data_IF_297459259543
#
_entry.id   IF_297459259543
#
_cell.length_a   1.000
_cell.length_b   1.000
_cell.length_c   1.000
_cell.angle_alpha   90.00
_cell.angle_beta   90.00
_cell.angle_gamma   90.00
#
_symmetry.space_group_name_H-M   'P 1'
#
loop_
_entity.id
_entity.type
_entity.pdbx_description
1 polymer ?
#
# COMPACT_ATOMS: atom_id res chain seq x y z
N UNK A 1 12.29 -19.13 -4.11
CA UNK A 1 11.74 -17.85 -4.08
C UNK A 1 10.58 -17.96 -5.00
N UNK A 2 9.32 -18.22 -4.85
CA UNK A 2 8.11 -18.45 -5.46
C UNK A 2 7.83 -17.31 -6.80
N UNK A 3 7.60 -16.13 -6.39
CA UNK A 3 7.58 -15.26 -7.88
C UNK A 3 8.51 -15.33 -8.85
N UNK A 4 9.76 -15.64 -8.55
CA UNK A 4 10.72 -15.59 -9.52
C UNK A 4 10.91 -17.07 -10.58
N UNK A 5 10.97 -17.60 -10.13
CA UNK A 5 10.90 -19.08 -10.10
C UNK A 5 9.93 -20.22 -10.60
N UNK A 6 8.38 -19.43 -10.11
CA UNK A 6 7.21 -20.42 -10.51
C UNK A 6 6.64 -19.43 -11.22
N UNK A 7 6.40 -17.79 -10.97
CA UNK A 7 5.72 -17.64 -11.94
C UNK A 7 6.38 -16.84 -13.00
N UNK A 8 7.69 -16.88 -12.87
CA UNK A 8 8.51 -16.14 -14.19
C UNK A 8 8.17 -14.70 -13.72
N UNK A 9 7.93 -14.28 -12.89
CA UNK A 9 7.65 -12.42 -12.54
C UNK A 9 8.95 -12.25 -12.41
N UNK A 10 9.56 -10.64 -12.45
CA UNK A 10 10.23 -9.76 -11.82
C UNK A 10 9.45 -9.27 -10.34
N UNK A 11 10.09 -8.82 -9.39
CA UNK A 11 9.66 -8.36 -8.35
C UNK A 11 10.94 -7.21 -8.04
N UNK A 12 10.24 -6.27 -7.17
CA UNK A 12 11.05 -5.17 -6.10
C UNK A 12 10.19 -5.38 -5.27
N UNK A 13 11.35 -5.49 -3.97
CA UNK A 13 11.00 -5.14 -2.46
C UNK A 13 11.80 -4.94 -1.41
N UNK A 14 11.36 -4.13 -0.78
CA UNK A 14 12.12 -3.80 0.91
C UNK A 14 12.63 -5.14 1.15
N UNK A 15 14.25 -4.55 1.42
CA UNK A 15 15.56 -5.83 2.58
C UNK A 15 15.37 -4.90 3.63
N UNK A 16 15.43 -6.12 4.72
CA UNK A 16 15.88 -5.44 6.57
C UNK A 16 17.44 -5.37 6.26
N UNK A 17 17.77 -4.58 6.67
CA UNK A 17 19.26 -3.84 6.75
C UNK A 17 19.88 -5.18 7.75
N UNK A 18 19.11 -5.93 8.36
CA UNK A 18 19.80 -6.81 9.11
C UNK A 18 20.38 -8.47 8.30
N UNK A 19 19.57 -8.26 6.91
CA UNK A 19 19.83 -9.59 5.81
C UNK A 19 21.41 -9.38 5.72
N UNK A 20 21.86 -10.49 4.89
CA UNK A 20 23.23 -10.89 4.50
C UNK A 20 23.12 -11.22 3.48
N UNK A 21 24.17 -10.44 2.44
CA UNK A 21 24.12 -10.52 1.49
C UNK A 21 25.96 -10.73 1.34
N UNK A 22 26.45 -11.62 -0.54
CA UNK A 22 27.94 -11.73 -0.92
C UNK A 22 27.53 -10.86 -2.06
N UNK A 23 28.66 -9.84 -1.88
CA UNK A 23 29.27 -9.00 -2.69
C UNK A 23 29.59 -9.59 -4.57
N UNK A 24 30.00 -11.17 -4.31
CA UNK A 24 30.58 -11.53 -5.71
C UNK A 24 29.84 -12.79 -6.16
N UNK A 25 30.02 -13.30 -7.01
CA UNK A 25 29.81 -15.07 -6.79
C UNK A 25 30.35 -15.93 -5.84
N UNK A 26 32.12 -15.18 -6.44
CA UNK A 26 33.17 -16.07 -5.44
C UNK A 26 32.96 -16.04 -3.92
N UNK A 27 32.34 -14.56 -2.90
CA UNK A 27 32.14 -15.37 -2.46
C UNK A 27 30.70 -15.10 -1.28
N UNK A 28 29.50 -15.53 -2.43
CA UNK A 28 28.68 -16.77 -2.08
C UNK A 28 29.14 -18.33 -1.99
N UNK A 29 29.87 -18.56 -3.12
CA UNK A 29 31.02 -19.71 -2.68
C UNK A 29 31.29 -19.66 -1.74
N UNK A 30 32.04 -18.73 -0.99
CA UNK A 30 32.81 -19.27 0.02
C UNK A 30 32.06 -19.24 1.35
N UNK A 31 30.37 -18.70 1.28
CA UNK A 31 29.64 -18.16 2.41
C UNK A 31 30.25 -17.35 2.98
N UNK A 32 30.84 -15.85 2.50
CA UNK A 32 31.44 -15.00 3.02
C UNK A 32 29.78 -13.81 2.51
N UNK A 33 29.24 -13.94 3.74
CA UNK A 33 28.18 -13.08 3.61
C UNK A 33 28.15 -11.82 4.68
N UNK A 34 28.26 -10.36 4.31
CA UNK A 34 28.11 -9.41 5.12
C UNK A 34 26.91 -8.63 5.36
N UNK A 35 26.70 -8.08 6.68
CA UNK A 35 24.81 -7.47 6.91
C UNK A 35 24.98 -6.45 5.89
N UNK A 36 23.47 -5.99 5.14
CA UNK A 36 23.83 -4.76 4.13
C UNK A 36 23.62 -3.69 5.02
N UNK A 37 23.49 -4.10 5.81
CA UNK A 37 23.87 -2.09 7.11
C UNK A 37 24.99 -1.74 7.86
N UNK A 38 26.12 -3.05 7.11
CA UNK A 38 27.49 -3.08 7.37
C UNK A 38 28.17 -2.53 6.03
N UNK A 39 27.07 -2.63 4.94
CA UNK A 39 28.13 -2.27 3.70
C UNK A 39 28.22 -0.65 3.64
N UNK A 40 29.13 -0.57 3.06
CA UNK A 40 29.08 1.12 2.22
C UNK A 40 28.38 1.13 1.19
N UNK A 41 27.69 1.41 0.82
CA UNK A 41 26.52 2.01 -0.20
C UNK A 41 26.75 3.05 -0.36
N UNK A 42 27.01 3.37 -2.04
CA UNK A 42 26.26 4.76 -2.27
C UNK A 42 24.49 4.83 -2.49
N UNK A 43 24.20 6.33 -2.62
CA UNK A 43 22.61 6.47 -2.99
C UNK A 43 22.99 6.11 -4.58
N UNK A 44 21.48 6.18 -4.88
CA UNK A 44 21.65 5.87 -6.45
C UNK A 44 22.46 4.80 -7.18
N UNK A 45 22.98 4.41 -6.90
CA UNK A 45 23.65 3.17 -7.03
C UNK A 45 22.85 1.73 -7.27
N UNK A 46 23.13 0.99 -8.14
CA UNK A 46 22.58 -0.69 -8.47
C UNK A 46 23.72 -1.48 -8.12
N UNK A 47 24.12 -2.32 -7.17
CA UNK A 47 24.94 -3.37 -6.79
C UNK A 47 24.12 -4.33 -6.87
N UNK A 48 24.98 -5.42 -8.10
CA UNK A 48 24.90 -6.92 -7.94
C UNK A 48 25.13 -7.63 -6.32
N UNK A 49 24.12 -8.28 -6.12
CA UNK A 49 24.43 -9.18 -4.74
C UNK A 49 23.72 -10.31 -4.88
N UNK A 50 24.47 -11.19 -4.04
CA UNK A 50 23.86 -12.63 -3.49
C UNK A 50 23.07 -12.28 -2.26
N UNK A 51 21.84 -12.75 -1.89
CA UNK A 51 21.17 -12.87 -0.68
C UNK A 51 21.79 -13.95 -0.42
N UNK A 52 21.57 -14.36 0.82
CA UNK A 52 21.65 -15.11 1.78
C UNK A 52 20.79 -16.09 1.39
N UNK A 53 20.77 -17.89 1.14
CA UNK A 53 19.37 -18.37 0.67
C UNK A 53 18.38 -18.37 -0.78
N UNK A 54 19.14 -17.05 -1.22
CA UNK A 54 18.76 -17.39 -3.34
C UNK A 54 19.93 -17.48 -3.82
N UNK A 55 19.41 -18.28 -4.80
CA UNK A 55 20.20 -18.70 -5.62
C UNK A 55 20.56 -17.87 -6.93
N UNK A 56 20.06 -17.03 -6.96
CA UNK A 56 19.97 -16.29 -8.40
C UNK A 56 20.50 -14.76 -7.80
N UNK A 57 20.92 -13.89 -8.87
CA UNK A 57 21.87 -12.66 -8.21
C UNK A 57 20.53 -11.80 -8.31
N UNK A 58 20.64 -10.70 -7.63
CA UNK A 58 19.99 -9.21 -7.40
C UNK A 58 20.23 -8.12 -7.39
N UNK A 59 19.84 -6.69 -8.16
CA UNK A 59 20.08 -5.82 -7.56
C UNK A 59 19.65 -5.36 -6.27
N UNK A 60 20.52 -4.73 -5.62
CA UNK A 60 20.22 -3.68 -4.55
C UNK A 60 21.11 -2.71 -4.82
N UNK A 61 20.08 -1.50 -4.42
CA UNK A 61 19.99 -0.18 -4.04
C UNK A 61 19.75 0.70 -2.82
N UNK A 62 20.62 1.53 -2.76
CA UNK A 62 20.44 2.26 -0.70
C UNK A 62 19.76 3.79 -1.04
N UNK A 63 18.25 4.12 -0.99
CA UNK A 63 17.88 5.07 -0.68
C UNK A 63 17.79 5.57 0.62
N UNK A 64 17.50 6.95 0.53
CA UNK A 64 17.98 7.69 1.74
C UNK A 64 16.42 8.69 1.65
N UNK A 65 15.89 8.95 2.57
CA UNK A 65 14.77 10.06 2.30
C UNK A 65 14.70 10.82 3.92
N UNK A 66 14.08 11.77 3.45
CA UNK A 66 13.79 12.42 5.20
C UNK A 66 12.39 12.71 5.37
N UNK A 67 12.27 12.26 6.44
CA UNK A 67 10.72 12.45 6.90
C UNK A 67 10.16 13.76 7.30
N UNK A 68 9.08 14.19 7.32
CA UNK A 68 7.97 15.56 7.82
C UNK A 68 8.87 16.38 9.20
N UNK A 69 9.66 15.40 10.30
CA UNK A 69 10.04 15.65 10.92
C UNK A 69 11.68 15.64 11.29
N UNK A 70 12.08 16.03 10.04
CA UNK A 70 13.41 16.11 9.72
C UNK A 70 14.37 15.10 9.45
N UNK A 71 14.06 13.83 10.55
CA UNK A 71 14.81 12.37 10.66
C UNK A 71 15.19 12.10 8.97
N UNK A 72 16.07 11.43 9.32
CA UNK A 72 16.33 10.46 7.97
C UNK A 72 16.28 8.77 8.26
N UNK A 73 15.62 8.36 7.27
CA UNK A 73 15.41 7.00 7.04
C UNK A 73 16.05 6.51 5.63
N UNK A 74 16.59 5.21 6.21
CA UNK A 74 17.46 4.37 5.09
C UNK A 74 16.66 3.13 4.61
N UNK A 75 16.17 3.04 3.48
CA UNK A 75 15.74 2.38 2.57
C UNK A 75 16.33 1.42 1.63
N UNK A 76 16.49 0.10 1.69
CA UNK A 76 17.14 -1.11 0.89
C UNK A 76 16.21 -2.16 0.43
N UNK A 77 16.30 -1.47 -1.46
CA UNK A 77 15.33 -2.13 -2.14
C UNK A 77 16.17 -3.15 -2.86
N UNK A 78 15.86 -4.40 -2.89
CA UNK A 78 16.41 -5.52 -4.24
C UNK A 78 15.40 -5.80 -5.16
N UNK A 79 15.88 -6.19 -6.20
CA UNK A 79 15.25 -6.13 -7.26
C UNK A 79 15.58 -8.04 -8.05
N UNK A 80 14.52 -8.33 -8.95
CA UNK A 80 15.07 -9.86 -9.78
C UNK A 80 15.91 -9.13 -11.00
N UNK A 81 14.93 -8.19 -11.24
CA UNK A 81 15.49 -7.52 -12.75
C UNK A 81 16.37 -6.59 -12.62
N UNK A 82 18.08 -7.52 -13.74
CA UNK A 82 19.28 -7.24 -13.51
C UNK A 82 19.45 -6.01 -14.86
N UNK A 83 18.56 -5.56 -15.54
CA UNK A 83 18.53 -4.75 -16.46
C UNK A 83 17.34 -3.23 -15.85
N UNK A 84 16.67 -3.50 -14.88
CA UNK A 84 16.05 -2.36 -14.45
C UNK A 84 16.97 -1.08 -14.09
N UNK A 85 16.73 0.31 -14.66
CA UNK A 85 17.08 1.41 -14.10
C UNK A 85 17.26 1.89 -12.43
N UNK A 86 18.09 2.83 -11.46
CA UNK A 86 17.27 2.91 -10.69
C UNK A 86 16.02 3.65 -10.32
N UNK A 87 16.03 4.73 -10.85
CA UNK A 87 14.28 5.03 -10.79
C UNK A 87 13.17 4.32 -11.15
N UNK A 88 13.65 3.56 -12.13
CA UNK A 88 12.06 2.81 -12.15
C UNK A 88 12.30 1.83 -10.82
N UNK A 89 12.85 1.29 -10.33
CA UNK A 89 12.82 0.70 -9.25
C UNK A 89 12.28 1.39 -7.94
N UNK A 90 12.60 2.75 -7.49
CA UNK A 90 11.85 3.50 -6.78
C UNK A 90 10.53 3.99 -7.06
N UNK A 91 10.39 4.11 -8.81
CA UNK A 91 9.00 4.34 -9.08
C UNK A 91 8.00 3.26 -8.63
N UNK A 92 8.13 1.90 -9.33
CA UNK A 92 7.75 0.73 -8.71
C UNK A 92 7.26 0.69 -7.34
N UNK A 93 8.21 0.98 -6.52
CA UNK A 93 8.24 0.92 -5.33
C UNK A 93 6.90 1.70 -4.54
N UNK A 94 7.53 2.99 -4.85
CA UNK A 94 6.72 4.29 -4.82
C UNK A 94 5.07 3.93 -4.68
N UNK A 95 4.83 3.03 -5.92
CA UNK A 95 3.70 3.08 -6.18
C UNK A 95 2.63 1.39 -5.52
N UNK A 96 3.65 1.15 -4.77
CA UNK A 96 3.40 0.33 -4.04
C UNK A 96 2.47 1.18 -2.54
N UNK A 97 3.38 2.14 -2.16
CA UNK A 97 2.91 2.88 -1.37
C UNK A 97 0.98 3.40 -1.00
N UNK A 98 0.98 3.47 -2.59
CA UNK A 98 -0.66 3.50 -2.86
C UNK A 98 -2.04 2.91 -2.05
N UNK A 99 -1.52 1.65 -1.82
CA UNK A 99 -1.91 0.37 -1.69
C UNK A 99 -2.48 0.84 0.09
N UNK A 100 -1.87 1.48 0.91
CA UNK A 100 -2.00 1.89 2.09
C UNK A 100 -2.92 2.86 2.12
N UNK A 101 -2.90 4.45 1.37
CA UNK A 101 -4.36 4.72 1.52
C UNK A 101 -5.77 3.96 0.93
N UNK A 102 -5.51 2.86 -0.18
CA UNK A 102 -6.50 2.14 -0.40
C UNK A 102 -7.04 1.51 0.44
N UNK A 103 -6.22 0.68 1.25
CA UNK A 103 -6.72 0.06 2.89
C UNK A 103 -7.66 0.73 3.76
N UNK A 104 -6.72 1.72 3.72
CA UNK A 104 -7.33 2.84 4.74
C UNK A 104 -8.54 3.17 4.76
N UNK A 105 -8.90 4.05 3.21
CA UNK A 105 -10.02 4.43 2.70
C UNK A 105 -10.95 3.20 2.63
N UNK A 106 -11.00 2.10 2.34
CA UNK A 106 -11.08 0.59 2.44
C UNK A 106 -11.77 0.35 3.84
N UNK A 107 -11.64 0.46 5.09
CA UNK A 107 -11.75 0.25 6.15
C UNK A 107 -12.49 1.34 6.81
N UNK A 108 -12.05 2.89 6.62
CA UNK A 108 -12.66 3.77 7.36
C UNK A 108 -13.74 4.60 6.61
N UNK A 109 -13.89 4.59 5.11
CA UNK A 109 -15.15 5.53 4.32
C UNK A 109 -15.98 4.12 3.96
N UNK A 110 -15.51 3.05 3.55
CA UNK A 110 -16.57 2.03 2.71
C UNK A 110 -16.78 0.75 4.28
N UNK A 111 -16.34 1.10 5.42
CA UNK A 111 -17.09 0.40 6.28
C UNK A 111 -16.47 -0.78 6.86
N UNK A 112 -14.83 -1.75 5.92
CA UNK A 112 -14.84 -2.84 5.64
C UNK A 112 -14.74 -3.40 7.16
N UNK A 113 -14.40 -2.50 8.19
CA UNK A 113 -13.52 -3.03 9.98
C UNK A 113 -14.71 -3.58 10.44
N UNK A 114 -16.40 -2.67 9.31
CA UNK A 114 -17.57 -2.84 10.85
C UNK A 114 -18.62 -3.45 10.24
N UNK A 115 -17.87 -4.46 10.10
CA UNK A 115 -19.13 -5.61 9.64
C UNK A 115 -19.66 -6.43 10.68
N UNK A 116 -21.07 -6.02 11.55
CA UNK A 116 -21.79 -6.88 12.29
C UNK A 116 -21.52 -8.46 12.36
N UNK A 117 -21.13 -8.83 11.31
CA UNK A 117 -21.77 -10.57 10.54
C UNK A 117 -20.38 -11.51 11.06
N UNK A 118 -20.80 -12.86 11.23
CA UNK A 118 -19.59 -13.67 11.98
C UNK A 118 -19.50 -15.02 10.67
N UNK A 119 -20.63 -15.48 10.06
CA UNK A 119 -20.54 -15.94 9.19
C UNK A 119 -19.65 -16.20 8.27
N UNK A 120 -19.01 -16.95 7.46
CA UNK A 120 -18.40 -16.74 6.39
C UNK A 120 -18.95 -16.11 5.02
N UNK A 121 -20.23 -16.70 4.61
CA UNK A 121 -20.96 -15.99 3.60
C UNK A 121 -21.35 -14.44 3.91
N UNK A 122 -21.77 -13.97 5.09
CA UNK A 122 -21.97 -12.69 5.51
C UNK A 122 -21.17 -11.60 5.46
N UNK A 123 -19.86 -12.19 5.67
CA UNK A 123 -18.85 -12.14 5.97
C UNK A 123 -18.12 -11.12 4.56
N UNK A 124 -18.07 -12.70 3.42
CA UNK A 124 -18.42 -12.14 1.98
C UNK A 124 -18.72 -11.55 1.39
N UNK A 125 -20.44 -11.11 1.79
CA UNK A 125 -21.07 -10.13 1.42
C UNK A 125 -20.66 -8.62 1.61
N UNK A 126 -20.69 -8.72 2.69
CA UNK A 126 -20.12 -7.25 3.71
C UNK A 126 -18.78 -6.74 2.97
N UNK A 127 -17.75 -8.05 2.27
CA UNK A 127 -16.59 -7.17 1.77
C UNK A 127 -16.48 -7.11 0.60
N UNK A 128 -17.51 -7.51 0.00
CA UNK A 128 -18.46 -6.99 -1.90
C UNK A 128 -19.05 -6.12 -1.59
N UNK A 129 -19.75 -5.41 -0.37
CA UNK A 129 -20.59 -4.27 -0.39
C UNK A 129 -19.46 -3.05 0.07
N UNK A 130 -18.72 -3.71 0.50
CA UNK A 130 -17.35 -2.30 1.15
C UNK A 130 -16.69 -2.00 -0.21
N UNK A 131 -15.96 -3.20 -1.20
CA UNK A 131 -15.65 -2.92 -1.93
C UNK A 131 -16.66 -1.94 -3.42
N UNK A 132 -17.84 -2.35 -3.46
CA UNK A 132 -18.65 -1.56 -4.22
C UNK A 132 -18.39 -0.15 -3.78
N UNK A 133 -19.22 -0.28 -2.06
CA UNK A 133 -19.04 1.30 -2.39
C UNK A 133 -17.72 2.23 -2.18
N UNK A 134 -16.48 1.27 -1.93
CA UNK A 134 -15.22 1.74 -2.08
C UNK A 134 -14.99 2.51 -3.53
N UNK A 135 -15.40 1.65 -4.59
CA UNK A 135 -15.25 2.04 -6.15
C UNK A 135 -16.41 3.63 -6.53
N UNK A 136 -17.98 3.50 -6.31
CA UNK A 136 -18.30 4.62 -6.34
C UNK A 136 -17.96 5.75 -5.45
N UNK A 137 -17.13 5.88 -4.24
CA UNK A 137 -16.56 6.65 -3.98
C UNK A 137 -15.25 7.45 -4.70
N UNK A 138 -14.32 6.71 -5.52
CA UNK A 138 -13.58 6.36 -6.47
C UNK A 138 -13.85 7.43 -7.78
N UNK A 139 -15.20 7.07 -8.29
CA UNK A 139 -16.08 7.03 -9.17
C UNK A 139 -16.49 8.66 -8.27
N UNK A 140 -16.95 8.80 -7.56
CA UNK A 140 -17.56 10.53 -6.86
C UNK A 140 -16.44 11.25 -6.95
N UNK A 141 -14.98 10.84 -6.24
CA UNK A 141 -13.65 11.24 -6.59
C UNK A 141 -13.04 12.29 -7.94
N UNK A 142 -13.36 11.31 -9.05
CA UNK A 142 -12.89 11.67 -10.21
C UNK A 142 -13.96 13.31 -10.84
N UNK A 143 -15.21 12.91 -10.45
CA UNK A 143 -15.74 13.70 -11.00
C UNK A 143 -16.11 14.95 -10.12
N UNK A 144 -16.01 15.01 -8.98
CA UNK A 144 -16.20 16.35 -7.90
C UNK A 144 -14.02 16.30 -7.41
N UNK A 145 -13.44 16.04 -7.43
CA UNK A 145 -11.90 16.68 -7.04
C UNK A 145 -12.23 16.30 -5.57
N UNK A 146 -12.94 15.92 -4.60
CA UNK A 146 -12.97 15.94 -3.62
C UNK A 146 -12.19 14.49 -3.27
N UNK A 147 -11.62 14.51 -2.08
CA UNK A 147 -11.24 13.26 -1.24
C UNK A 147 -11.88 11.98 -1.02
N UNK A 148 -12.20 11.07 -0.36
CA UNK A 148 -13.50 10.13 0.40
C UNK A 148 -13.90 10.61 1.32
N UNK A 149 -12.60 11.15 2.36
CA UNK A 149 -13.68 11.64 3.71
C UNK A 149 -14.16 12.86 3.41
N UNK A 150 -13.93 13.56 2.74
CA UNK A 150 -15.08 14.63 2.03
C UNK A 150 -16.04 14.18 1.78
N UNK A 151 -15.94 13.53 0.68
CA UNK A 151 -16.92 13.06 0.39
C UNK A 151 -18.42 12.13 0.95
N UNK A 152 -17.33 11.32 2.19
CA UNK A 152 -18.17 10.40 2.97
C UNK A 152 -19.53 11.62 3.78
N UNK A 153 -18.32 12.58 4.33
CA UNK A 153 -18.93 13.77 5.39
C UNK A 153 -20.11 14.50 4.47
N UNK A 154 -19.92 14.92 3.22
CA UNK A 154 -21.06 15.39 2.42
C UNK A 154 -22.35 14.45 2.40
N UNK A 155 -22.27 12.99 2.19
CA UNK A 155 -22.88 11.77 1.69
C UNK A 155 -24.19 12.06 3.32
N UNK A 156 -22.90 11.71 4.47
CA UNK A 156 -23.76 11.88 5.82
C UNK A 156 -24.79 13.32 6.17
N UNK A 157 -24.34 14.40 5.58
CA UNK A 157 -24.91 15.59 6.06
C UNK A 157 -26.26 15.75 4.90
N UNK A 158 -25.52 15.05 3.95
CA UNK A 158 -27.12 15.10 2.86
C UNK A 158 -28.06 14.29 2.99
N UNK A 159 -28.03 12.92 3.57
CA UNK A 159 -28.55 11.92 4.35
C UNK A 159 -29.32 12.45 5.94
N UNK A 160 -28.85 13.23 6.42
CA UNK A 160 -29.48 13.67 7.59
C UNK A 160 -30.51 14.84 7.33
N UNK A 161 -30.24 15.56 6.46
CA UNK A 161 -30.80 16.66 5.99
C UNK A 161 -32.71 16.01 5.45
N UNK A 162 -32.23 15.39 4.50
CA UNK A 162 -33.03 14.71 3.71
C UNK A 162 -34.18 13.74 4.63
N UNK A 163 -33.47 13.28 5.72
CA UNK A 163 -34.31 12.56 6.60
C UNK A 163 -34.88 13.39 7.56
N UNK A 164 -34.62 14.25 8.01
CA UNK A 164 -35.25 15.77 8.72
C UNK A 164 -36.44 16.11 7.94
N UNK A 165 -36.27 16.58 6.58
CA UNK A 165 -36.86 16.82 5.33
C UNK A 165 -38.22 16.01 5.61
N UNK A 166 -38.16 14.54 5.49
CA UNK A 166 -39.12 13.59 5.25
C UNK A 166 -39.90 13.56 6.98
N UNK A 167 -39.22 13.63 8.00
CA UNK A 167 -39.91 13.72 9.39
C UNK A 167 -40.44 15.09 9.41
N UNK A 168 -40.35 16.16 8.65
CA UNK A 168 -40.74 17.22 9.08
C UNK A 168 -42.18 17.21 8.25
N UNK A 169 -42.21 16.26 7.37
CA UNK A 169 -43.74 16.06 6.71
C UNK A 169 -44.63 15.15 7.23
N UNK A 170 -44.29 14.17 8.45
CA UNK A 170 -45.14 13.46 9.10
C UNK A 170 -45.59 14.15 10.81
N UNK A 171 -45.20 15.54 10.50
CA UNK A 171 -45.46 16.20 12.11
C UNK A 171 -47.09 16.71 11.77
N UNK A 172 -47.69 16.31 12.83
CA UNK A 172 -49.40 16.90 12.46
C UNK A 172 -49.65 18.08 12.31
N UNK A 173 -50.05 18.62 11.25
CA UNK A 173 -50.90 20.27 11.10
C UNK A 173 -51.32 20.51 12.95
N UNK A 174 -50.94 21.76 12.99
CA UNK A 174 -51.48 21.97 14.61
C UNK A 174 -53.26 22.19 14.26
N UNK A 175 -53.91 21.48 14.86
CA UNK A 175 -55.74 21.35 14.75
C UNK A 175 -55.38 23.61 15.63
N UNK A 176 -56.09 24.14 14.44
CA UNK A 176 -56.84 25.14 14.89
C UNK A 176 -57.66 25.23 15.56
N UNK A 177 -57.10 26.21 17.36
CA UNK A 177 -58.25 26.03 18.18
C UNK A 177 -59.37 27.17 18.04
#
# INVERSE_FOLDING_TARGET
MFVKRTLQKEFVMPLKDNRKVALSLEDKVAGRYQRVDSLTLSTNTLYQVYLEGVDFPLHLVKQIFTNEDGSTGILYLVTSDLTILYDRITTIYQKRWNIEPYHKSLKQNAGLERSPTQTVTTQSNHFFAALCAYIKLELLKVSTHLNHFALRSKLYINAIQSAYDMLRQFQPTPLAA
#
